data_IF_470683560498
#
_entry.id   IF_470683560498
#
_cell.length_a   1.000
_cell.length_b   1.000
_cell.length_c   1.000
_cell.angle_alpha   90.00
_cell.angle_beta   90.00
_cell.angle_gamma   90.00
#
_symmetry.space_group_name_H-M   'P 1'
#
loop_
_entity.id
_entity.type
_entity.pdbx_description
1 polymer ?
#
# COMPACT_ATOMS: atom_id res chain seq x y z
N UNK A 1 1.93 13.10 -19.24
CA UNK A 1 2.12 12.14 -20.29
C UNK A 1 3.86 11.59 -19.95
N UNK A 2 4.90 12.67 -20.48
CA UNK A 2 6.30 12.27 -20.37
C UNK A 2 6.72 12.41 -18.96
N UNK A 3 6.13 13.44 -18.00
CA UNK A 3 6.89 13.52 -16.68
C UNK A 3 6.62 12.57 -16.01
N UNK A 4 5.30 11.76 -15.75
CA UNK A 4 4.99 10.56 -14.84
C UNK A 4 5.50 9.26 -15.21
N UNK A 5 5.41 9.35 -16.52
CA UNK A 5 6.50 8.32 -17.10
C UNK A 5 8.19 8.34 -16.69
N UNK A 6 8.82 9.66 -16.87
CA UNK A 6 10.05 9.48 -16.27
C UNK A 6 10.41 9.92 -14.65
N UNK A 7 9.03 10.22 -14.32
CA UNK A 7 9.53 10.22 -12.53
C UNK A 7 9.22 8.67 -12.30
N UNK A 8 8.64 7.94 -13.02
CA UNK A 8 8.19 6.26 -12.74
C UNK A 8 9.35 5.42 -12.97
N UNK A 9 10.17 5.75 -14.00
CA UNK A 9 10.94 5.16 -14.62
C UNK A 9 12.42 5.66 -13.73
N UNK A 10 12.52 7.06 -13.13
CA UNK A 10 13.36 6.96 -11.95
C UNK A 10 13.40 6.50 -10.50
N UNK A 11 12.26 6.37 -10.35
CA UNK A 11 11.77 5.73 -8.76
C UNK A 11 12.05 4.42 -9.10
N UNK A 12 11.65 3.56 -10.08
CA UNK A 12 12.25 2.22 -10.46
C UNK A 12 13.70 2.36 -10.46
N UNK A 13 14.55 3.02 -11.59
CA UNK A 13 15.96 2.74 -11.16
C UNK A 13 16.75 2.81 -9.91
N UNK A 14 16.24 3.90 -8.89
CA UNK A 14 16.70 4.24 -7.87
C UNK A 14 16.67 2.62 -6.73
N UNK A 15 15.10 2.35 -7.00
CA UNK A 15 15.01 0.42 -6.04
C UNK A 15 16.11 -0.52 -6.62
N UNK A 16 15.91 -0.40 -8.42
CA UNK A 16 16.83 -1.23 -8.93
C UNK A 16 18.23 -1.14 -8.24
N UNK A 17 18.73 0.05 -8.16
CA UNK A 17 20.65 -0.05 -7.52
C UNK A 17 20.51 -0.28 -6.23
N UNK A 18 19.11 0.42 -5.22
CA UNK A 18 19.46 0.09 -3.84
C UNK A 18 19.46 -2.03 -3.79
N UNK A 19 18.62 -1.81 -4.57
CA UNK A 19 18.49 -3.81 -3.87
C UNK A 19 19.75 -4.58 -4.35
N UNK A 20 20.30 -3.77 -5.94
CA UNK A 20 21.26 -4.52 -6.36
C UNK A 20 22.19 -4.45 -5.33
N UNK A 21 22.26 -3.33 -4.75
CA UNK A 21 23.99 -2.09 -3.41
C UNK A 21 23.77 -3.86 -2.59
N UNK A 22 22.54 -3.78 -2.09
CA UNK A 22 22.08 -4.64 -0.54
C UNK A 22 22.21 -6.25 -1.37
N UNK A 23 21.96 -6.09 -2.44
CA UNK A 23 22.20 -7.71 -2.60
C UNK A 23 24.08 -7.35 -2.89
N UNK A 24 24.77 -6.83 -3.58
CA UNK A 24 26.31 -7.09 -3.76
C UNK A 24 26.73 -6.94 -1.93
N UNK A 25 26.61 -6.48 -1.53
CA UNK A 25 27.30 -6.16 0.04
C UNK A 25 26.98 -7.56 1.41
N UNK A 26 25.68 -8.22 1.22
CA UNK A 26 25.26 -9.29 1.45
C UNK A 26 25.85 -10.69 1.13
N UNK A 27 26.00 -10.94 0.04
CA UNK A 27 26.73 -11.42 -0.68
C UNK A 27 27.93 -11.62 -0.53
N UNK A 28 29.11 -10.20 -0.67
CA UNK A 28 30.19 -10.35 -0.26
C UNK A 28 30.13 -10.59 1.54
N UNK A 29 29.32 -10.08 2.35
CA UNK A 29 29.33 -10.29 4.09
C UNK A 29 29.04 -11.87 4.11
N UNK A 30 28.30 -12.59 3.58
CA UNK A 30 28.02 -14.12 3.43
C UNK A 30 29.37 -14.53 3.21
N UNK A 31 30.09 -14.24 1.97
CA UNK A 31 31.21 -14.93 1.47
C UNK A 31 32.25 -15.03 2.47
N UNK A 32 32.91 -13.51 3.04
CA UNK A 32 33.90 -13.15 3.63
C UNK A 32 33.48 -14.24 5.14
N UNK A 33 32.14 -14.15 5.88
CA UNK A 33 31.96 -14.95 7.00
C UNK A 33 32.16 -16.30 6.62
N UNK A 34 31.78 -17.00 5.56
CA UNK A 34 31.15 -18.38 5.34
C UNK A 34 32.71 -19.21 4.92
N UNK A 35 33.77 -18.28 4.07
CA UNK A 35 34.80 -19.03 4.34
C UNK A 35 35.81 -19.39 4.87
N UNK A 36 35.92 -18.93 5.65
CA UNK A 36 37.08 -19.64 7.07
C UNK A 36 36.18 -20.64 7.83
N UNK A 37 35.23 -20.94 7.92
CA UNK A 37 34.13 -21.91 8.70
C UNK A 37 33.62 -23.00 8.05
N UNK A 38 33.00 -22.56 7.28
CA UNK A 38 32.12 -23.79 6.28
C UNK A 38 31.84 -23.38 4.83
N UNK A 39 33.00 -23.79 4.23
CA UNK A 39 32.68 -23.62 2.47
C UNK A 39 32.37 -24.24 1.38
N UNK A 40 31.55 -25.13 2.50
CA UNK A 40 30.13 -26.33 2.13
C UNK A 40 29.52 -26.05 1.81
N UNK A 41 29.17 -24.72 2.82
CA UNK A 41 28.09 -24.44 2.97
C UNK A 41 27.37 -22.92 2.71
N UNK A 42 28.38 -22.25 2.05
CA UNK A 42 28.17 -20.90 1.51
C UNK A 42 27.50 -20.49 0.65
N UNK A 43 27.46 -21.77 -0.16
CA UNK A 43 25.81 -21.54 -1.15
C UNK A 43 24.85 -21.48 -0.17
N UNK A 44 24.73 -21.93 0.37
CA UNK A 44 23.32 -21.93 1.19
C UNK A 44 22.99 -20.83 1.90
N UNK A 45 24.18 -20.79 2.62
CA UNK A 45 23.86 -18.60 3.11
C UNK A 45 23.67 -17.54 1.92
N UNK A 46 24.30 -17.94 1.07
CA UNK A 46 24.30 -16.92 -0.12
C UNK A 46 22.33 -16.51 -0.76
N UNK A 47 22.20 -18.01 -1.06
CA UNK A 47 20.91 -17.93 -1.42
C UNK A 47 20.04 -17.29 0.04
N UNK A 48 20.20 -17.84 0.83
CA UNK A 48 19.22 -17.65 2.02
C UNK A 48 19.42 -15.97 2.18
N UNK A 49 20.72 -14.72 2.09
CA UNK A 49 21.00 -13.57 1.87
C UNK A 49 19.83 -13.25 1.20
N UNK A 50 20.27 -13.18 -0.35
CA UNK A 50 19.33 -13.07 -1.29
C UNK A 50 17.66 -12.95 -1.49
N UNK A 51 17.56 -14.10 -0.66
CA UNK A 51 15.82 -14.45 -0.75
C UNK A 51 15.05 -13.60 0.28
N UNK A 52 16.17 -13.17 1.32
CA UNK A 52 15.68 -12.57 2.07
C UNK A 52 15.47 -11.12 1.98
N UNK A 53 16.48 -10.27 1.48
CA UNK A 53 16.08 -8.92 0.80
C UNK A 53 15.00 -8.32 0.06
N UNK A 54 14.00 -8.01 0.73
CA UNK A 54 12.73 -7.74 0.36
C UNK A 54 13.19 -6.05 -0.47
N UNK A 55 11.45 -5.49 -0.81
CA UNK A 55 11.11 -3.91 -1.19
C UNK A 55 11.22 -3.51 -0.60
N UNK A 56 11.22 -3.14 1.12
CA UNK A 56 11.42 -2.35 2.28
C UNK A 56 12.35 -3.43 3.51
N UNK A 57 12.93 -2.31 3.99
CA UNK A 57 13.02 -3.08 5.57
C UNK A 57 12.10 -3.61 6.82
N UNK A 58 10.63 -3.18 6.58
CA UNK A 58 9.85 -4.31 7.39
C UNK A 58 9.70 -5.87 6.37
N UNK A 59 9.61 -5.47 5.05
CA UNK A 59 8.89 -6.79 4.48
C UNK A 59 10.36 -7.32 4.51
N UNK A 60 11.77 -7.31 4.31
CA UNK A 60 13.18 -8.08 4.62
C UNK A 60 12.65 -8.41 5.88
N UNK A 61 12.64 -7.62 7.24
CA UNK A 61 12.20 -8.07 8.35
C UNK A 61 11.27 -9.65 8.87
N UNK A 62 9.64 -9.25 7.55
CA UNK A 62 9.20 -10.56 8.06
C UNK A 62 9.27 -11.62 7.48
N UNK A 63 10.27 -11.44 5.82
CA UNK A 63 10.82 -12.93 5.07
C UNK A 63 11.56 -13.57 6.04
N UNK A 64 12.74 -12.36 6.70
CA UNK A 64 13.41 -13.35 7.71
C UNK A 64 12.78 -13.89 8.77
N UNK A 65 12.22 -13.37 9.49
CA UNK A 65 11.31 -14.34 10.78
C UNK A 65 10.98 -15.35 9.93
N UNK A 66 9.86 -15.14 9.34
CA UNK A 66 8.84 -16.36 8.56
C UNK A 66 10.53 -17.52 8.18
N UNK A 67 11.70 -17.00 7.58
CA UNK A 67 12.62 -18.56 7.09
C UNK A 67 12.91 -18.81 8.30
N UNK A 68 13.42 -17.82 9.05
CA UNK A 68 14.39 -18.56 10.41
C UNK A 68 13.05 -19.72 10.62
N UNK A 69 11.98 -19.47 11.19
CA UNK A 69 11.02 -19.83 11.88
C UNK A 69 10.79 -21.56 10.90
N UNK A 70 10.77 -20.76 9.79
CA UNK A 70 10.24 -22.32 8.64
C UNK A 70 11.81 -22.74 8.38
N UNK A 71 12.86 -22.05 8.78
CA UNK A 71 14.10 -23.48 8.66
C UNK A 71 13.90 -24.18 9.92
N UNK A 72 13.83 -23.58 11.12
CA UNK A 72 14.38 -24.26 12.65
C UNK A 72 12.87 -25.42 12.67
N UNK A 73 11.61 -25.49 11.88
CA UNK A 73 10.22 -26.19 12.03
C UNK A 73 10.73 -27.47 10.56
N UNK A 74 11.53 -26.72 9.67
CA UNK A 74 11.69 -27.75 8.25
C UNK A 74 12.17 -28.74 8.83
N UNK A 75 13.63 -28.14 9.40
CA UNK A 75 15.09 -29.10 9.72
C UNK A 75 14.50 -30.14 10.70
N UNK A 76 13.64 -29.95 11.66
CA UNK A 76 12.83 -30.67 13.01
C UNK A 76 12.09 -31.63 12.36
N UNK A 77 11.46 -31.10 11.19
CA UNK A 77 10.49 -31.95 10.43
C UNK A 77 10.77 -33.24 9.42
N UNK A 78 12.12 -32.54 8.88
CA UNK A 78 13.24 -33.46 8.10
C UNK A 78 13.46 -34.92 9.26
N UNK A 79 14.18 -34.62 9.67
CA UNK A 79 14.71 -35.03 10.74
C UNK A 79 13.41 -36.89 11.82
N UNK A 80 12.45 -35.84 12.16
CA UNK A 80 11.69 -36.43 12.91
C UNK A 80 11.31 -37.40 11.60
N UNK A 81 10.49 -36.93 10.45
CA UNK A 81 9.99 -38.02 9.28
C UNK A 81 11.18 -39.18 9.43
N UNK A 82 12.34 -38.83 9.23
CA UNK A 82 13.69 -39.71 8.50
C UNK A 82 13.62 -40.56 9.13
N UNK A 83 14.31 -40.04 10.74
CA UNK A 83 13.95 -41.08 11.85
C UNK A 83 13.30 -42.24 12.06
N UNK A 84 11.62 -41.52 11.93
CA UNK A 84 10.57 -42.62 11.93
C UNK A 84 10.55 -43.82 10.67
N UNK A 85 10.95 -43.17 9.36
CA UNK A 85 11.05 -44.07 8.09
C UNK A 85 12.20 -44.87 8.36
N UNK A 86 13.66 -44.91 9.16
CA UNK A 86 14.86 -45.68 8.98
C UNK A 86 15.50 -44.75 8.08
N UNK A 87 15.52 -43.87 7.79
CA UNK A 87 17.12 -42.98 6.56
C UNK A 87 15.64 -42.16 5.69
N UNK A 88 16.85 -41.89 4.82
CA UNK A 88 16.58 -40.92 3.85
C UNK A 88 15.99 -41.95 2.44
N UNK A 89 14.26 -41.79 2.08
CA UNK A 89 13.92 -42.68 1.21
C UNK A 89 12.87 -41.62 0.55
N UNK A 90 12.15 -42.09 -0.56
CA UNK A 90 11.38 -41.21 -1.39
C UNK A 90 9.94 -40.86 -0.55
N UNK A 91 9.57 -42.13 0.04
CA UNK A 91 8.38 -42.33 1.41
C UNK A 91 8.74 -40.88 2.24
N UNK A 92 9.61 -40.63 2.74
CA UNK A 92 10.52 -39.86 3.42
C UNK A 92 10.54 -38.32 3.24
N UNK A 93 10.63 -38.02 2.14
CA UNK A 93 10.53 -36.79 1.03
C UNK A 93 9.02 -36.33 1.20
N UNK A 94 8.38 -37.78 0.51
CA UNK A 94 7.11 -37.31 0.47
C UNK A 94 6.17 -36.87 1.94
N UNK A 95 6.35 -37.69 2.59
CA UNK A 95 5.76 -37.23 3.98
C UNK A 95 6.05 -35.88 4.53
N UNK A 96 7.51 -35.10 4.79
CA UNK A 96 8.28 -33.94 4.68
C UNK A 96 7.62 -32.86 3.72
N UNK A 97 7.25 -33.19 2.81
CA UNK A 97 6.70 -32.46 2.31
C UNK A 97 5.65 -32.15 1.95
N UNK A 98 3.96 -33.03 2.44
CA UNK A 98 3.32 -33.11 2.59
C UNK A 98 2.76 -32.70 3.82
N UNK A 99 3.56 -32.88 4.68
CA UNK A 99 3.13 -32.30 6.43
C UNK A 99 2.88 -30.57 6.57
N UNK A 100 4.83 -30.43 5.69
CA UNK A 100 5.30 -29.39 5.51
C UNK A 100 4.41 -28.44 4.77
N UNK A 101 4.25 -28.57 3.40
CA UNK A 101 3.39 -27.82 3.02
C UNK A 101 1.51 -27.73 3.81
N UNK A 102 1.34 -28.84 4.06
CA UNK A 102 0.05 -28.12 4.65
C UNK A 102 0.16 -27.50 5.81
N UNK A 103 1.54 -27.45 6.78
CA UNK A 103 1.66 -26.62 7.57
C UNK A 103 1.64 -25.41 6.84
N UNK A 104 2.60 -24.70 6.03
CA UNK A 104 2.45 -23.54 4.83
C UNK A 104 1.09 -23.42 4.83
N UNK A 105 0.08 -23.87 4.50
CA UNK A 105 -1.30 -23.90 3.90
C UNK A 105 -1.74 -23.04 5.18
N UNK A 106 -1.58 -23.43 6.69
CA UNK A 106 -2.13 -22.60 7.82
C UNK A 106 -1.61 -21.58 8.26
N UNK A 107 -0.11 -21.64 7.72
CA UNK A 107 0.72 -20.22 7.99
C UNK A 107 1.59 -19.97 7.07
N UNK A 108 0.98 -19.52 5.85
CA UNK A 108 1.94 -18.53 4.61
C UNK A 108 3.24 -18.30 5.12
N UNK A 109 3.76 -18.20 6.34
CA UNK A 109 4.97 -17.42 6.81
C UNK A 109 5.87 -18.75 6.74
N UNK A 110 5.59 -19.89 6.51
CA UNK A 110 6.21 -21.30 6.70
C UNK A 110 6.63 -21.88 5.59
N UNK A 111 6.31 -21.47 4.31
CA UNK A 111 6.53 -21.84 3.26
C UNK A 111 7.81 -22.68 3.15
N UNK A 112 9.06 -21.79 3.67
CA UNK A 112 10.31 -22.49 3.53
C UNK A 112 10.81 -23.56 4.53
N UNK A 113 9.42 -23.58 5.16
CA UNK A 113 9.55 -25.35 6.24
C UNK A 113 9.55 -26.36 5.21
N UNK A 114 9.28 -26.11 3.78
CA UNK A 114 8.77 -27.23 2.69
C UNK A 114 10.20 -27.78 2.31
N UNK A 115 11.37 -26.82 1.94
CA UNK A 115 12.19 -26.32 1.37
C UNK A 115 12.84 -27.39 1.87
N UNK A 116 13.38 -26.96 3.70
CA UNK A 116 14.50 -27.71 4.59
C UNK A 116 13.47 -28.80 4.68
N UNK A 117 12.63 -29.10 5.07
CA UNK A 117 12.12 -30.25 5.27
C UNK A 117 12.70 -31.18 4.09
N UNK A 118 12.39 -31.05 3.08
CA UNK A 118 13.04 -31.89 1.76
C UNK A 118 14.43 -32.26 1.56
N UNK A 119 15.35 -31.11 2.08
CA UNK A 119 16.57 -31.34 1.70
C UNK A 119 17.05 -31.88 3.21
N UNK A 120 16.66 -32.16 3.83
CA UNK A 120 16.92 -32.85 5.28
C UNK A 120 16.59 -34.31 4.79
N UNK A 121 15.35 -35.03 4.43
CA UNK A 121 15.19 -36.20 3.98
C UNK A 121 15.67 -36.47 2.55
N UNK A 122 16.26 -35.82 1.89
CA UNK A 122 17.55 -35.95 0.79
C UNK A 122 18.75 -36.81 1.35
N UNK A 123 18.67 -35.88 2.72
CA UNK A 123 20.40 -36.40 3.20
C UNK A 123 20.27 -37.82 2.91
N UNK A 124 21.60 -38.00 2.45
CA UNK A 124 22.10 -40.07 2.38
C UNK A 124 22.34 -40.17 3.58
N UNK A 125 22.81 -39.37 4.64
CA UNK A 125 23.35 -39.84 6.20
C UNK A 125 22.45 -38.17 7.29
N UNK A 126 21.04 -38.65 7.02
CA UNK A 126 20.20 -37.20 8.45
C UNK A 126 21.02 -37.81 9.77
N UNK A 127 21.86 -37.34 9.89
CA UNK A 127 22.63 -36.87 11.15
C UNK A 127 22.43 -35.54 11.67
N UNK A 128 21.78 -35.39 12.78
CA UNK A 128 21.19 -33.82 13.38
C UNK A 128 22.30 -32.99 13.14
N UNK A 129 23.22 -33.29 12.86
CA UNK A 129 24.93 -32.64 12.14
C UNK A 129 24.87 -31.67 11.41
N UNK A 130 24.12 -32.38 10.13
CA UNK A 130 24.77 -32.15 9.40
C UNK A 130 23.00 -31.18 8.77
N UNK A 131 22.03 -31.61 9.82
CA UNK A 131 21.09 -30.34 9.36
C UNK A 131 21.03 -29.41 10.44
N UNK A 132 21.65 -29.77 11.54
CA UNK A 132 22.11 -28.35 12.23
C UNK A 132 22.75 -26.96 11.29
N UNK A 133 24.07 -27.51 11.11
CA UNK A 133 24.73 -27.29 10.16
C UNK A 133 24.24 -26.63 8.89
N UNK A 134 23.43 -26.95 8.29
CA UNK A 134 22.52 -26.28 7.05
C UNK A 134 21.89 -25.53 7.82
N UNK A 135 20.78 -25.27 8.84
CA UNK A 135 20.13 -24.41 9.38
C UNK A 135 20.90 -23.31 9.95
N UNK A 136 21.92 -23.76 10.11
CA UNK A 136 22.80 -22.12 10.76
C UNK A 136 23.60 -21.13 9.56
N UNK A 137 23.27 -22.15 8.72
CA UNK A 137 23.93 -21.61 7.15
C UNK A 137 22.89 -20.56 6.86
N UNK A 138 21.70 -21.02 6.75
CA UNK A 138 20.75 -20.70 6.04
C UNK A 138 20.25 -19.63 7.21
N UNK A 139 19.91 -19.16 8.42
CA UNK A 139 20.27 -18.09 9.92
C UNK A 139 20.67 -17.75 9.15
N UNK A 140 22.37 -17.69 9.72
CA UNK A 140 23.21 -16.72 9.14
C UNK A 140 23.07 -15.92 8.08
N UNK A 141 22.76 -16.48 6.75
CA UNK A 141 22.47 -15.56 5.37
C UNK A 141 21.26 -14.66 5.74
N UNK A 142 20.29 -15.28 6.39
CA UNK A 142 19.00 -14.61 6.42
C UNK A 142 19.14 -13.31 7.29
N UNK A 143 20.35 -13.47 8.17
CA UNK A 143 20.47 -12.54 9.47
C UNK A 143 21.27 -11.30 8.85
N UNK A 144 22.26 -11.80 7.86
CA UNK A 144 23.11 -11.42 6.84
C UNK A 144 22.58 -10.36 5.67
N UNK A 145 21.77 -10.51 5.02
CA UNK A 145 20.66 -10.16 3.89
C UNK A 145 19.25 -9.15 4.91
N UNK A 146 19.22 -9.39 6.10
CA UNK A 146 18.44 -8.64 7.06
C UNK A 146 18.99 -7.41 7.10
N UNK A 147 20.39 -7.61 7.87
CA UNK A 147 21.42 -6.47 8.20
C UNK A 147 21.49 -5.37 7.02
N UNK A 148 21.95 -5.88 6.09
CA UNK A 148 22.17 -5.24 4.40
C UNK A 148 21.09 -4.26 4.13
N UNK A 149 19.81 -4.74 4.44
CA UNK A 149 18.83 -3.82 3.98
C UNK A 149 18.65 -3.09 5.29
N UNK A 150 19.11 -2.89 6.43
CA UNK A 150 19.46 -1.72 7.23
C UNK A 150 20.95 -0.60 7.28
N UNK A 151 21.80 -1.52 6.92
CA UNK A 151 22.71 -0.55 6.73
C UNK A 151 22.67 -0.29 5.40
N UNK A 152 22.28 -0.45 4.40
CA UNK A 152 22.79 -0.13 3.18
C UNK A 152 21.93 0.01 2.77
N UNK A 153 21.16 1.46 2.26
CA UNK A 153 20.38 2.70 1.74
C UNK A 153 18.56 2.29 2.51
N UNK A 154 18.22 2.32 4.01
CA UNK A 154 17.32 1.54 4.24
C UNK A 154 15.96 2.74 4.12
N UNK A 155 14.76 1.37 3.06
CA UNK A 155 13.85 1.97 2.79
C UNK A 155 12.42 1.17 3.77
N UNK A 156 11.94 2.14 4.52
CA UNK A 156 10.68 1.95 5.35
C UNK A 156 9.62 2.08 4.54
N UNK A 157 8.60 0.75 5.18
CA UNK A 157 7.56 0.72 4.42
C UNK A 157 6.54 1.43 4.19
N UNK A 158 6.72 2.44 5.35
CA UNK A 158 5.74 3.56 6.09
C UNK A 158 6.15 4.40 4.74
N UNK A 159 7.22 5.28 4.48
CA UNK A 159 7.63 6.29 3.46
C UNK A 159 6.76 5.74 1.84
N UNK A 160 6.96 4.26 1.96
CA UNK A 160 6.58 4.00 0.60
C UNK A 160 4.95 3.94 0.67
N UNK A 161 3.99 3.87 1.29
CA UNK A 161 2.39 3.98 1.81
C UNK A 161 2.14 5.22 1.80
N UNK A 162 2.94 6.04 2.43
CA UNK A 162 2.69 7.71 2.23
C UNK A 162 2.59 8.19 0.78
N UNK A 163 3.59 7.38 -0.09
CA UNK A 163 3.99 8.25 -1.50
C UNK A 163 2.60 7.72 -1.82
N UNK A 164 2.18 6.28 -1.85
CA UNK A 164 0.83 5.40 -2.24
C UNK A 164 -0.40 6.33 -1.78
N UNK A 165 -0.57 7.27 -0.88
CA UNK A 165 -1.74 7.94 -0.47
C UNK A 165 -1.54 9.25 -1.06
N UNK A 166 -0.22 9.69 -1.64
CA UNK A 166 -0.71 11.13 -2.04
C UNK A 166 -0.36 10.68 -3.41
N UNK A 167 -0.58 9.42 -4.11
CA UNK A 167 -0.94 9.23 -5.73
C UNK A 167 -2.25 8.94 -5.58
N UNK A 168 -2.65 8.13 -4.92
CA UNK A 168 -4.36 8.13 -4.70
C UNK A 168 -4.97 9.67 -4.62
N UNK A 169 -4.53 10.34 -3.33
CA UNK A 169 -5.03 12.20 -3.14
C UNK A 169 -4.89 12.62 -4.81
N UNK A 170 -3.70 12.47 -5.47
CA UNK A 170 -3.59 13.03 -6.34
C UNK A 170 -4.48 12.96 -7.78
N UNK A 171 -4.77 11.47 -8.03
CA UNK A 171 -5.91 10.81 -8.60
C UNK A 171 -7.25 11.69 -8.27
N UNK A 172 -7.38 11.82 -7.11
CA UNK A 172 -8.82 12.48 -6.44
C UNK A 172 -8.92 13.92 -6.80
N UNK A 173 -7.31 14.86 -7.02
CA UNK A 173 -8.16 15.94 -7.48
C UNK A 173 -7.97 16.08 -8.73
N UNK A 174 -7.28 15.13 -9.81
CA UNK A 174 -7.19 15.25 -11.17
C UNK A 174 -8.85 14.34 -11.43
N UNK A 175 -9.19 14.03 -11.29
CA UNK A 175 -10.84 13.61 -10.88
C UNK A 175 -11.76 14.46 -10.88
N UNK A 176 -11.57 15.79 -10.03
CA UNK A 176 -12.38 16.64 -9.53
C UNK A 176 -12.17 17.85 -11.11
N UNK A 177 -10.47 18.09 -11.40
CA UNK A 177 -10.51 18.72 -12.81
C UNK A 177 -11.46 18.20 -14.16
N UNK A 178 -11.40 17.01 -14.16
CA UNK A 178 -11.87 15.70 -15.40
C UNK A 178 -13.52 16.54 -14.80
N UNK A 179 -14.19 16.37 -13.75
CA UNK A 179 -15.54 16.39 -13.68
C UNK A 179 -16.03 17.74 -14.17
N UNK A 180 -15.24 18.90 -13.30
CA UNK A 180 -15.47 20.45 -13.90
C UNK A 180 -15.74 20.24 -15.53
N UNK A 181 -14.73 19.62 -16.32
CA UNK A 181 -14.03 19.94 -17.63
C UNK A 181 -15.69 19.30 -18.17
N UNK A 182 -16.33 17.89 -17.40
CA UNK A 182 -16.94 17.05 -18.04
C UNK A 182 -18.31 17.78 -18.10
N UNK A 183 -18.68 19.11 -17.91
CA UNK A 183 -19.51 19.97 -17.89
C UNK A 183 -19.79 20.33 -18.91
N UNK A 184 -18.34 20.42 -19.91
CA UNK A 184 -18.34 21.13 -21.12
C UNK A 184 -17.88 20.50 -22.22
N UNK A 185 -17.08 19.20 -22.15
CA UNK A 185 -16.78 18.18 -22.67
C UNK A 185 -17.11 16.29 -22.31
N UNK A 186 -17.57 15.48 -23.02
CA UNK A 186 -17.13 14.34 -22.89
C UNK A 186 -16.02 13.39 -23.22
N UNK A 187 -15.32 13.52 -21.82
CA UNK A 187 -13.66 12.46 -22.39
C UNK A 187 -13.58 11.19 -21.33
N UNK A 188 -14.64 10.42 -22.09
CA UNK A 188 -14.91 8.68 -21.44
C UNK A 188 -13.56 8.08 -21.23
N UNK A 189 -12.57 8.81 -21.93
CA UNK A 189 -11.25 7.67 -22.59
C UNK A 189 -10.16 7.92 -21.24
N UNK A 190 -10.29 9.57 -20.77
CA UNK A 190 -9.86 9.71 -19.57
C UNK A 190 -10.10 9.31 -17.81
N UNK A 191 -11.43 9.67 -17.97
CA UNK A 191 -12.23 8.91 -16.87
C UNK A 191 -11.92 7.50 -16.88
N UNK A 192 -11.90 6.80 -17.93
CA UNK A 192 -11.63 4.63 -17.80
C UNK A 192 -10.32 5.05 -17.56
N UNK A 193 -8.91 5.73 -17.82
CA UNK A 193 -7.65 5.74 -17.64
C UNK A 193 -7.27 6.18 -15.84
N UNK A 194 -8.13 7.15 -15.45
CA UNK A 194 -7.86 7.62 -14.40
C UNK A 194 -8.72 6.34 -12.96
N UNK A 195 -9.90 5.79 -13.77
CA UNK A 195 -9.98 5.01 -12.54
C UNK A 195 -9.26 3.75 -12.45
N UNK A 196 -8.65 3.18 -13.78
CA UNK A 196 -7.28 2.60 -13.94
C UNK A 196 -6.31 2.33 -12.87
N UNK A 197 -6.15 3.92 -13.01
CA UNK A 197 -4.54 4.47 -12.30
C UNK A 197 -4.72 4.34 -10.84
N UNK A 198 -6.09 4.95 -10.73
CA UNK A 198 -6.17 5.11 -8.82
C UNK A 198 -6.58 3.81 -8.30
N UNK A 199 -7.28 2.59 -8.94
CA UNK A 199 -7.76 1.05 -8.37
C UNK A 199 -6.08 0.74 -8.21
N UNK A 200 -5.05 0.94 -9.20
CA UNK A 200 -3.54 0.56 -9.05
C UNK A 200 -2.71 1.02 -7.83
N UNK A 201 -3.44 2.29 -7.67
CA UNK A 201 -2.20 3.44 -6.41
C UNK A 201 -3.26 2.63 -4.95
N UNK A 202 -4.42 2.83 -4.86
CA UNK A 202 -5.46 2.18 -4.12
C UNK A 202 -4.84 1.00 -3.37
N UNK A 203 -4.66 -0.04 -4.59
CA UNK A 203 -4.23 -1.63 -4.38
C UNK A 203 -2.89 -1.42 -3.87
N UNK A 204 -1.98 -0.51 -4.48
CA UNK A 204 -0.17 -0.93 -3.88
C UNK A 204 -0.51 -0.28 -2.67
N UNK A 205 -1.28 0.87 -2.26
CA UNK A 205 -1.41 1.37 -0.75
C UNK A 205 -2.09 0.49 0.32
N UNK A 206 -3.10 -0.36 -0.06
CA UNK A 206 -3.17 -1.54 0.67
C UNK A 206 -2.22 -2.32 1.01
N UNK A 207 -1.66 -2.69 -0.10
CA UNK A 207 -0.41 -3.68 0.27
C UNK A 207 0.78 -3.28 1.05
N UNK A 208 1.04 -2.21 0.43
CA UNK A 208 1.76 -2.03 1.35
C UNK A 208 1.81 -1.06 2.79
N UNK A 209 0.54 -0.85 3.34
CA UNK A 209 -0.11 -0.85 4.38
C UNK A 209 0.21 -2.26 5.47
N UNK A 210 -0.13 -3.35 4.53
CA UNK A 210 -0.07 -4.38 4.85
C UNK A 210 1.49 -5.24 5.53
N UNK A 211 2.52 -4.36 4.70
CA UNK A 211 3.62 -4.73 4.86
C UNK A 211 4.35 -4.03 6.00
N UNK A 212 3.52 -3.21 6.69
CA UNK A 212 3.97 -1.84 7.58
C UNK A 212 3.78 -3.01 8.95
N UNK A 213 3.77 -3.90 9.64
CA UNK A 213 3.25 -4.75 10.80
C UNK A 213 4.45 -4.44 11.42
N UNK A 214 5.67 -4.68 11.13
CA UNK A 214 6.94 -4.84 11.89
C UNK A 214 7.76 -3.17 12.21
N UNK A 215 7.01 -2.09 11.66
CA UNK A 215 7.62 -0.96 12.45
C UNK A 215 7.26 -0.65 13.91
N UNK A 216 7.93 -0.45 14.77
CA UNK A 216 7.05 -0.13 16.10
C UNK A 216 6.30 1.48 16.58
N UNK A 217 6.49 2.16 15.20
CA UNK A 217 5.32 3.35 15.30
C UNK A 217 4.16 2.68 15.16
N UNK A 218 3.51 1.85 15.91
CA UNK A 218 2.46 1.15 16.16
C UNK A 218 1.11 2.03 15.36
N UNK A 219 1.22 3.23 16.07
CA UNK A 219 0.30 4.20 16.14
C UNK A 219 0.10 4.82 14.08
N UNK A 220 1.23 4.86 13.91
CA UNK A 220 1.29 5.19 12.52
C UNK A 220 0.66 4.34 10.92
N UNK A 221 0.09 3.15 11.51
CA UNK A 221 -0.77 2.24 10.64
C UNK A 221 -2.02 2.23 10.34
N UNK A 222 -2.70 2.48 11.61
CA UNK A 222 -3.98 2.58 11.82
C UNK A 222 -4.52 4.03 10.71
N UNK A 223 -4.11 5.15 11.22
CA UNK A 223 -4.08 6.00 10.45
C UNK A 223 -3.72 6.20 9.39
N UNK A 224 -2.72 5.36 8.62
CA UNK A 224 -2.53 5.48 7.22
C UNK A 224 -3.86 4.62 6.53
N UNK A 225 -4.27 3.43 7.74
CA UNK A 225 -5.71 2.83 6.94
C UNK A 225 -6.90 3.53 6.68
N UNK A 226 -6.78 4.11 7.74
CA UNK A 226 -7.90 5.20 8.05
C UNK A 226 -7.74 6.20 7.29
N UNK A 227 -7.08 6.49 6.12
CA UNK A 227 -6.44 7.83 5.47
C UNK A 227 -6.80 7.22 4.35
N UNK A 228 -6.58 5.97 4.01
CA UNK A 228 -6.78 4.90 2.55
C UNK A 228 -8.43 4.73 2.45
N UNK A 229 -9.13 4.16 3.69
CA UNK A 229 -10.77 4.30 3.72
C UNK A 229 -10.87 5.27 3.27
N UNK A 230 -10.57 6.56 4.17
CA UNK A 230 -11.22 7.93 3.68
C UNK A 230 -10.75 8.62 1.93
N UNK A 231 -9.78 8.34 1.32
CA UNK A 231 -9.27 8.24 0.15
C UNK A 231 -10.38 7.67 -0.59
N UNK A 232 -10.44 6.49 -0.50
CA UNK A 232 -11.33 5.51 -1.42
C UNK A 232 -12.90 6.04 -1.01
N UNK A 233 -13.74 5.95 0.09
CA UNK A 233 -14.61 6.79 0.21
C UNK A 233 -14.98 8.57 -0.84
N UNK A 234 -13.97 9.24 -0.30
CA UNK A 234 -13.89 9.93 -1.55
C UNK A 234 -13.88 9.57 -2.73
N UNK A 235 -12.81 9.23 -3.93
CA UNK A 235 -13.44 8.49 -4.61
C UNK A 235 -14.43 8.13 -5.46
N UNK A 236 -15.43 7.61 -4.22
CA UNK A 236 -16.88 6.98 -4.65
C UNK A 236 -17.92 8.30 -4.91
N UNK A 237 -17.30 8.93 -3.63
CA UNK A 237 -18.34 10.25 -3.60
C UNK A 237 -18.20 11.16 -5.08
N UNK A 238 -16.80 11.33 -5.33
CA UNK A 238 -16.28 11.57 -6.67
C UNK A 238 -17.28 11.05 -8.09
N UNK A 239 -16.94 9.56 -7.99
CA UNK A 239 -17.80 8.76 -8.71
C UNK A 239 -19.27 9.54 -9.17
N UNK A 240 -19.91 9.40 -7.78
CA UNK A 240 -21.84 9.64 -8.05
C UNK A 240 -21.84 11.31 -8.59
N UNK A 241 -20.94 11.87 -8.28
CA UNK A 241 -20.85 13.55 -8.50
C UNK A 241 -20.63 13.42 -10.07
N UNK A 242 -19.65 12.76 -10.35
CA UNK A 242 -19.29 12.77 -11.96
C UNK A 242 -20.76 12.25 -12.66
N UNK A 243 -21.32 11.22 -12.16
CA UNK A 243 -22.42 10.53 -13.04
C UNK A 243 -23.42 11.37 -12.61
N UNK A 244 -23.63 12.19 -11.68
CA UNK A 244 -24.68 13.18 -11.18
C UNK A 244 -24.76 14.24 -12.47
N UNK A 245 -23.26 15.02 -12.42
CA UNK A 245 -23.16 16.16 -13.13
C UNK A 245 -23.41 15.72 -15.10
N UNK A 246 -22.87 14.62 -15.08
CA UNK A 246 -23.20 14.39 -16.56
C UNK A 246 -24.25 13.47 -17.17
N UNK A 247 -25.10 13.15 -15.75
CA UNK A 247 -27.02 13.15 -16.21
C UNK A 247 -27.29 14.35 -15.86
N UNK A 248 -27.05 15.19 -15.08
CA UNK A 248 -27.65 16.17 -15.15
C UNK A 248 -27.45 17.49 -16.34
N UNK A 249 -26.68 17.13 -16.80
CA UNK A 249 -25.97 18.35 -18.17
C UNK A 249 -27.11 17.83 -19.17
N UNK A 250 -27.96 16.49 -18.99
CA UNK A 250 -28.51 15.83 -20.59
C UNK A 250 -30.21 16.32 -19.89
N UNK A 251 -30.17 16.07 -18.55
CA UNK A 251 -31.52 16.47 -18.04
C UNK A 251 -32.16 17.72 -17.11
N UNK A 252 -31.17 18.51 -16.78
CA UNK A 252 -31.20 19.78 -16.22
C UNK A 252 -31.55 20.74 -17.62
N UNK A 253 -32.49 21.98 -16.99
CA UNK A 253 -32.86 23.25 -18.08
C UNK A 253 -31.29 23.49 -18.10
N UNK A 254 -31.01 24.28 -18.89
CA UNK A 254 -29.73 25.81 -19.12
C UNK A 254 -29.34 26.42 -17.79
N UNK A 255 -30.67 27.07 -17.66
CA UNK A 255 -30.91 28.08 -16.67
C UNK A 255 -30.18 27.53 -15.07
N UNK A 256 -30.33 26.26 -15.38
CA UNK A 256 -30.18 25.38 -13.77
C UNK A 256 -28.92 25.22 -13.83
N UNK A 257 -28.53 24.70 -15.31
CA UNK A 257 -27.02 24.15 -15.46
C UNK A 257 -25.83 25.91 -14.84
N UNK A 258 -26.74 26.55 -15.86
CA UNK A 258 -25.86 28.27 -15.35
C UNK A 258 -25.13 28.41 -13.83
N UNK A 259 -27.38 28.50 -13.44
CA UNK A 259 -26.79 28.76 -12.06
C UNK A 259 -25.78 27.54 -11.31
N UNK A 260 -25.89 26.62 -11.30
CA UNK A 260 -25.20 25.51 -10.30
C UNK A 260 -23.59 25.46 -10.80
N UNK A 261 -23.00 25.86 -11.96
CA UNK A 261 -21.62 25.78 -12.64
C UNK A 261 -20.58 26.61 -12.11
N UNK A 262 -20.92 27.79 -11.10
CA UNK A 262 -20.32 28.77 -10.46
C UNK A 262 -19.76 28.49 -9.45
N UNK A 263 -20.82 27.60 -9.08
CA UNK A 263 -20.69 27.01 -7.39
C UNK A 263 -19.90 26.10 -7.43
N UNK A 264 -19.80 24.93 -7.98
CA UNK A 264 -19.51 23.40 -8.63
C UNK A 264 -18.01 24.17 -8.76
N UNK A 265 -17.16 25.00 -9.45
CA UNK A 265 -16.32 25.62 -9.83
C UNK A 265 -15.98 26.15 -8.14
N UNK A 266 -16.35 26.51 -7.73
CA UNK A 266 -15.69 26.70 -5.87
C UNK A 266 -15.24 26.01 -4.95
N UNK A 267 -16.55 24.79 -5.10
CA UNK A 267 -16.17 23.71 -4.69
C UNK A 267 -15.45 22.85 -5.16
N UNK A 268 -14.82 23.29 -6.36
CA UNK A 268 -13.59 22.00 -6.88
C UNK A 268 -12.84 22.84 -6.31
N UNK A 269 -12.62 24.18 -6.44
CA UNK A 269 -11.36 24.90 -6.16
C UNK A 269 -10.93 24.76 -4.88
N UNK A 270 -11.44 24.55 -4.04
CA UNK A 270 -11.32 24.55 -2.43
C UNK A 270 -11.16 23.06 -2.30
N UNK A 271 -12.09 22.32 -2.54
CA UNK A 271 -11.58 20.50 -2.69
C UNK A 271 -10.03 20.75 -2.92
N UNK A 272 -9.63 20.92 -3.95
CA UNK A 272 -8.14 20.44 -5.05
C UNK A 272 -7.21 21.38 -3.56
N UNK A 273 -7.34 22.80 -3.16
CA UNK A 273 -6.73 23.16 -2.10
C UNK A 273 -6.51 22.15 -1.34
N UNK A 274 -7.70 21.75 -0.47
CA UNK A 274 -7.59 21.05 0.91
C UNK A 274 -6.97 19.49 0.22
N UNK A 275 -7.26 19.07 -1.09
CA UNK A 275 -6.82 17.78 -1.28
C UNK A 275 -5.09 18.18 -1.70
N UNK A 276 -4.76 19.46 -1.89
CA UNK A 276 -3.35 19.91 -1.99
C UNK A 276 -2.39 19.74 -0.56
N UNK A 277 -3.00 20.00 0.09
CA UNK A 277 -2.48 20.66 1.75
C UNK A 277 -2.63 19.07 2.33
N UNK A 278 -3.49 18.28 1.73
CA UNK A 278 -3.42 16.73 2.71
C UNK A 278 -2.26 16.09 1.78
N UNK A 279 -2.10 16.02 0.84
CA UNK A 279 -0.80 15.14 0.48
C UNK A 279 0.17 15.77 0.54
N UNK A 280 0.53 17.11 1.00
CA UNK A 280 1.45 17.69 1.74
C UNK A 280 2.06 17.31 3.18
N UNK A 281 0.82 17.31 3.42
CA UNK A 281 0.72 16.61 5.22
C UNK A 281 1.17 15.55 5.36
N UNK A 282 0.53 14.37 4.37
CA UNK A 282 0.82 12.92 4.23
C UNK A 282 2.53 12.73 4.47
N UNK A 283 3.04 14.10 3.91
CA UNK A 283 4.85 13.73 3.35
C UNK A 283 5.76 14.20 4.64
N UNK A 284 6.91 14.13 4.37
CA UNK A 284 7.57 14.33 5.49
C UNK A 284 7.69 16.04 5.43
N UNK A 285 7.23 16.67 4.66
CA UNK A 285 6.99 18.30 4.68
C UNK A 285 5.85 18.80 6.39
N UNK A 286 6.48 20.45 6.85
CA UNK A 286 5.57 20.75 7.58
C UNK A 286 4.27 21.41 6.55
N UNK A 287 3.16 21.38 6.59
CA UNK A 287 2.36 21.51 6.20
C UNK A 287 1.56 22.36 7.25
N UNK A 288 0.87 23.41 6.74
CA UNK A 288 0.32 24.51 7.71
C UNK A 288 -1.24 23.40 7.53
N UNK A 289 -2.07 23.49 8.78
CA UNK A 289 -3.02 23.01 9.17
C UNK A 289 -3.96 24.26 7.58
N UNK A 290 -4.78 23.35 7.22
CA UNK A 290 -6.05 23.92 6.28
C UNK A 290 -7.15 23.87 7.22
N UNK A 291 -7.46 25.15 7.29
CA UNK A 291 -8.95 25.76 7.48
C UNK A 291 -10.12 25.00 6.53
N UNK A 292 -11.06 24.26 6.79
CA UNK A 292 -12.10 23.90 6.52
C UNK A 292 -13.09 24.66 6.28
N UNK A 293 -13.13 25.59 7.07
CA UNK A 293 -14.42 26.42 7.19
C UNK A 293 -15.13 26.92 5.61
N UNK A 294 -13.78 27.35 4.67
CA UNK A 294 -14.37 27.91 3.51
C UNK A 294 -14.49 26.79 2.51
N UNK A 295 -13.91 25.56 2.69
CA UNK A 295 -14.53 24.41 2.05
C UNK A 295 -16.47 23.80 2.54
N UNK A 296 -16.27 24.00 3.72
CA UNK A 296 -17.87 23.88 4.53
C UNK A 296 -18.92 24.89 3.90
N UNK A 297 -18.13 26.18 3.63
CA UNK A 297 -19.57 27.21 3.02
C UNK A 297 -19.31 26.71 2.26
N UNK A 298 -18.75 26.63 1.14
CA UNK A 298 -19.06 26.43 -0.29
C UNK A 298 -19.68 25.14 -0.64
N UNK A 299 -19.74 24.24 0.03
CA UNK A 299 -20.37 22.94 -0.19
C UNK A 299 -22.08 22.76 0.44
N UNK A 300 -22.00 23.87 2.12
CA UNK A 300 -23.30 23.82 1.67
C UNK A 300 -24.02 24.95 0.50
N UNK A 301 -23.66 26.17 -0.01
CA UNK A 301 -24.10 26.83 -0.79
C UNK A 301 -24.63 25.76 -1.67
N UNK A 302 -23.49 24.93 -2.52
CA UNK A 302 -23.65 24.25 -3.68
C UNK A 302 -25.53 23.08 -3.61
N UNK A 303 -25.26 22.43 -2.22
CA UNK A 303 -26.28 21.99 -1.21
C UNK A 303 -27.32 22.45 -1.45
N UNK A 304 -27.49 23.64 -1.11
CA UNK A 304 -28.73 24.79 -0.96
C UNK A 304 -29.15 25.30 -1.92
N UNK A 305 -28.77 25.15 -2.92
CA UNK A 305 -28.92 25.61 -4.55
C UNK A 305 -29.49 24.26 -5.39
N UNK A 306 -28.72 23.00 -4.83
CA UNK A 306 -29.18 22.38 -5.59
C UNK A 306 -30.61 21.73 -5.27
N UNK A 307 -30.99 21.99 -3.93
CA UNK A 307 -32.27 21.52 -3.45
C UNK A 307 -33.17 22.25 -3.60
N UNK A 308 -32.88 24.07 -3.75
CA UNK A 308 -33.59 24.99 -4.28
C UNK A 308 -34.71 24.72 -5.56
N UNK A 309 -33.17 24.14 -6.19
CA UNK A 309 -33.52 23.66 -7.90
C UNK A 309 -34.73 22.96 -7.64
N UNK A 310 -34.42 22.01 -6.97
CA UNK A 310 -35.30 20.80 -6.61
C UNK A 310 -36.56 21.64 -6.60
N UNK A 311 -37.17 22.55 -5.30
CA UNK A 311 -38.19 22.69 -4.92
C UNK A 311 -38.97 24.10 -5.81
N UNK A 312 -37.96 24.81 -6.49
CA UNK A 312 -38.59 25.53 -7.77
C UNK A 312 -38.97 24.97 -8.60
N UNK A 313 -39.55 23.40 -9.06
CA UNK A 313 -39.74 22.80 -10.30
C UNK A 313 -40.96 22.13 -10.05
N UNK A 314 -42.04 23.08 -9.56
CA UNK A 314 -43.76 22.10 -9.86
C UNK A 314 -43.95 21.41 -10.72
N UNK A 315 -43.26 21.02 -12.45
CA UNK A 315 -43.30 20.27 -13.16
C UNK A 315 -41.64 19.54 -13.31
N UNK A 316 -41.03 19.42 -12.49
CA UNK A 316 -39.47 18.13 -12.70
C UNK A 316 -40.23 17.38 -12.49
N UNK A 317 -39.44 16.80 -14.55
CA UNK A 317 -39.77 15.27 -15.04
C UNK A 317 -38.29 14.61 -13.45
N UNK A 318 -39.12 13.23 -13.01
CA UNK A 318 -38.50 12.44 -12.09
C UNK A 318 -37.27 12.65 -12.17
N UNK A 319 -36.60 11.90 -13.17
CA UNK A 319 -35.31 11.88 -14.01
C UNK A 319 -34.60 13.16 -13.64
N UNK A 320 -34.67 14.41 -13.37
CA UNK A 320 -34.43 15.47 -12.95
C UNK A 320 -34.34 15.47 -11.82
N UNK A 321 -35.40 15.52 -10.86
CA UNK A 321 -35.65 14.99 -9.21
C UNK A 321 -34.27 13.86 -9.01
N UNK A 322 -34.00 12.92 -9.54
CA UNK A 322 -33.27 11.83 -8.99
C UNK A 322 -31.55 12.55 -9.55
N UNK A 323 -31.44 13.28 -10.39
CA UNK A 323 -29.88 14.11 -10.49
C UNK A 323 -29.44 14.97 -9.59
N UNK A 324 -30.48 15.69 -9.06
CA UNK A 324 -30.83 16.68 -8.12
C UNK A 324 -30.40 15.76 -6.80
N UNK A 325 -30.83 14.76 -6.24
CA UNK A 325 -30.69 14.59 -5.42
C UNK A 325 -29.25 13.44 -5.11
N UNK A 326 -28.92 13.12 -5.84
CA UNK A 326 -27.56 12.40 -6.63
C UNK A 326 -26.59 13.35 -6.29
N UNK A 327 -26.59 14.38 -6.56
CA UNK A 327 -25.48 15.38 -6.86
C UNK A 327 -25.43 16.16 -5.21
N UNK A 328 -26.89 16.64 -4.69
CA UNK A 328 -26.67 16.58 -3.03
C UNK A 328 -26.26 15.64 -2.35
N UNK A 329 -26.58 13.93 -2.35
CA UNK A 329 -26.29 13.25 -2.01
C UNK A 329 -24.55 13.16 -2.00
N UNK A 330 -23.94 13.56 -3.30
CA UNK A 330 -22.49 13.46 -3.81
C UNK A 330 -22.05 14.33 -2.76
N UNK A 331 -22.52 15.95 -2.56
CA UNK A 331 -22.07 16.66 -2.07
C UNK A 331 -21.59 16.00 -0.16
N UNK A 332 -22.74 15.71 0.31
CA UNK A 332 -22.44 15.33 1.31
C UNK A 332 -21.49 14.20 1.55
N UNK A 333 -21.32 13.19 0.83
CA UNK A 333 -20.24 12.39 1.19
C UNK A 333 -18.87 13.05 0.53
N UNK A 334 -18.80 13.61 -0.18
CA UNK A 334 -18.08 14.31 -0.24
C UNK A 334 -17.18 15.37 1.17
N UNK A 335 -17.50 15.58 1.82
CA UNK A 335 -17.86 16.98 2.56
C UNK A 335 -17.96 15.67 3.92
N UNK A 336 -17.67 14.49 3.60
CA UNK A 336 -17.52 13.85 4.94
C UNK A 336 -15.94 13.20 4.89
N UNK A 337 -15.74 12.28 3.13
CA UNK A 337 -15.04 11.63 3.28
C UNK A 337 -13.93 13.03 3.53
N UNK A 338 -13.80 14.31 2.81
CA UNK A 338 -12.68 15.01 2.69
C UNK A 338 -12.33 15.87 4.05
N UNK A 339 -13.36 15.47 5.37
CA UNK A 339 -13.22 16.18 6.81
C UNK A 339 -12.48 14.82 7.81
N UNK A 340 -12.59 13.79 7.15
CA UNK A 340 -12.14 12.33 7.62
C UNK A 340 -10.82 12.42 7.19
N UNK A 341 -10.61 12.59 6.25
CA UNK A 341 -9.02 12.72 5.40
C UNK A 341 -8.36 13.69 6.36
N UNK A 342 -9.05 14.49 6.72
CA UNK A 342 -8.06 16.16 7.00
C UNK A 342 -7.79 15.66 9.08
N UNK A 343 -9.00 15.07 8.83
CA UNK A 343 -8.76 14.88 10.42
C UNK A 343 -7.90 13.67 11.21
N UNK A 344 -7.48 13.07 10.28
CA UNK A 344 -6.61 11.62 9.98
C UNK A 344 -5.21 12.18 9.81
N UNK A 345 -4.83 13.36 8.77
CA UNK A 345 -3.45 13.61 8.31
C UNK A 345 -3.21 14.63 9.29
N UNK A 346 -3.60 15.58 10.26
CA UNK A 346 -3.77 16.84 10.50
C UNK A 346 -3.33 16.24 12.22
N UNK A 347 -3.72 15.16 13.01
CA UNK A 347 -3.28 15.16 13.94
C UNK A 347 -1.67 14.55 14.22
N UNK A 348 -0.96 14.03 13.64
CA UNK A 348 0.36 13.78 13.39
C UNK A 348 1.24 15.36 13.03
N UNK A 349 0.88 16.60 12.85
CA UNK A 349 1.26 17.93 12.97
C UNK A 349 1.13 18.67 14.69
N UNK A 350 0.61 17.66 15.25
CA UNK A 350 0.62 18.07 16.96
C UNK A 350 1.23 17.79 17.92
N UNK A 351 1.59 16.17 17.20
CA UNK A 351 2.49 15.63 18.50
C UNK A 351 4.05 15.83 18.54
N UNK A 352 4.94 16.55 18.11
CA UNK A 352 6.19 17.02 18.15
C UNK A 352 6.86 17.47 19.40
N UNK A 353 5.72 18.20 19.94
CA UNK A 353 6.16 19.17 21.00
C UNK A 353 6.26 18.83 22.57
N UNK A 354 5.12 17.93 22.75
CA UNK A 354 5.10 17.05 24.40
C UNK A 354 6.42 15.97 24.41
N UNK A 355 7.06 15.61 23.68
CA UNK A 355 8.37 14.66 23.47
C UNK A 355 9.33 15.60 23.60
N UNK A 356 9.86 16.65 23.88
CA UNK A 356 10.49 17.72 23.77
C UNK A 356 10.98 17.90 25.15
N UNK A 357 9.80 17.96 25.75
CA UNK A 357 10.15 18.60 27.16
C UNK A 357 10.08 17.66 28.44
N UNK A 358 10.00 15.80 28.19
CA UNK A 358 10.53 14.88 29.16
C UNK A 358 11.92 14.36 28.39
#
# INVERSE_FOLDING_TARGET
MYQLAAYRIRSSRRHALRVALQTAVATLAVHLLMRPFAPDLESWAVIAALFTIGTSVDATLGAGISRIAGTVLGAGLGLVVTGLLGGSSLAALLLAAVLSNSLAAIWPGLTYAAVLAAIVALDPSPDGRSALALSGAVVLGTIVGTAASFLVWPEFGRNRAVLSLREAIDDCRDFLGLIQKGVTTDDRRNRYFLHQRFRGHLFALYDRIAETHFTPQVRSGAGLREAADAVEALWYALVILDRGVISGRARLPDSTVERVRPVLAAVQTEACRVLESASVAAGPGRATPTDPTELKRVLAEARDLTLAAAAEGRDIAPAQEQALQALSFALDEMERSLMALMRVIEPECEAPDKLRRA
#
